data_IF_458753382780
#
_entry.id   IF_458753382780
#
_cell.length_a   1.000
_cell.length_b   1.000
_cell.length_c   1.000
_cell.angle_alpha   90.00
_cell.angle_beta   90.00
_cell.angle_gamma   90.00
#
_symmetry.space_group_name_H-M   'P 1'
#
loop_
_entity.id
_entity.type
_entity.pdbx_description
1 polymer ?
#
# COMPACT_ATOMS: atom_id res chain seq x y z
N UNK A 1 -34.85 -57.68 -53.32
CA UNK A 1 -33.29 -58.29 -53.69
C UNK A 1 -32.54 -57.36 -52.41
N UNK A 2 -31.86 -58.37 -51.59
CA UNK A 2 -30.86 -57.91 -50.95
C UNK A 2 -30.89 -55.95 -49.67
N UNK A 3 -31.38 -56.38 -48.66
CA UNK A 3 -30.93 -55.44 -47.64
C UNK A 3 -29.59 -55.59 -47.26
N UNK A 4 -29.13 -54.73 -46.11
CA UNK A 4 -28.42 -54.48 -45.21
C UNK A 4 -26.92 -53.53 -46.10
N UNK A 5 -27.18 -52.57 -45.09
CA UNK A 5 -25.23 -51.45 -44.46
C UNK A 5 -25.83 -50.58 -44.36
N UNK A 6 -25.06 -49.77 -43.39
CA UNK A 6 -25.24 -49.92 -41.92
C UNK A 6 -25.31 -48.50 -41.06
N UNK A 7 -25.74 -48.71 -39.91
CA UNK A 7 -25.90 -47.74 -39.11
C UNK A 7 -24.64 -47.12 -38.63
N UNK A 8 -24.23 -46.25 -37.20
CA UNK A 8 -23.55 -45.64 -36.78
C UNK A 8 -22.56 -44.82 -37.45
N UNK A 9 -22.18 -43.62 -36.76
CA UNK A 9 -21.75 -43.17 -35.47
C UNK A 9 -22.53 -41.83 -35.16
N UNK A 10 -23.24 -42.28 -33.64
CA UNK A 10 -23.69 -41.03 -32.84
C UNK A 10 -22.60 -41.07 -31.92
N UNK A 11 -21.73 -39.68 -32.38
CA UNK A 11 -20.46 -38.81 -31.34
C UNK A 11 -21.26 -38.28 -30.59
N UNK A 12 -21.32 -38.84 -29.22
CA UNK A 12 -22.08 -38.16 -28.44
C UNK A 12 -21.45 -36.63 -28.05
N UNK A 13 -21.85 -35.87 -28.52
CA UNK A 13 -21.65 -34.20 -27.94
C UNK A 13 -22.10 -34.24 -26.51
N UNK A 14 -22.32 -34.79 -25.86
CA UNK A 14 -22.41 -34.61 -24.33
C UNK A 14 -20.99 -34.29 -23.42
N UNK A 15 -20.85 -32.80 -23.62
CA UNK A 15 -20.45 -32.11 -23.10
C UNK A 15 -20.59 -31.06 -22.81
N UNK A 16 -22.37 -30.73 -21.74
CA UNK A 16 -22.80 -30.55 -20.71
C UNK A 16 -21.85 -30.66 -19.31
N UNK A 17 -21.18 -30.55 -19.46
CA UNK A 17 -20.55 -29.99 -18.29
C UNK A 17 -20.51 -28.77 -17.70
N UNK A 18 -21.68 -28.53 -16.79
CA UNK A 18 -21.98 -27.45 -15.82
C UNK A 18 -20.88 -27.17 -15.27
N UNK A 19 -20.06 -26.16 -15.93
CA UNK A 19 -18.76 -25.42 -15.14
C UNK A 19 -20.00 -24.14 -14.01
N UNK A 20 -20.25 -25.05 -12.94
CA UNK A 20 -20.88 -24.02 -11.75
C UNK A 20 -19.49 -23.10 -11.51
N UNK A 21 -19.76 -22.05 -12.54
CA UNK A 21 -19.08 -21.02 -12.48
C UNK A 21 -19.31 -20.45 -10.79
N UNK A 22 -20.19 -20.72 -10.12
CA UNK A 22 -20.20 -20.13 -8.85
C UNK A 22 -19.17 -20.08 -7.79
N UNK A 23 -18.32 -20.39 -7.83
CA UNK A 23 -17.08 -20.76 -6.82
C UNK A 23 -16.07 -19.63 -6.94
N UNK A 24 -16.06 -18.89 -8.14
CA UNK A 24 -15.59 -17.94 -8.05
C UNK A 24 -16.31 -17.05 -7.42
N UNK A 25 -16.11 -16.55 -5.71
CA UNK A 25 -16.57 -16.06 -4.88
C UNK A 25 -15.24 -14.79 -5.39
N UNK A 26 -15.45 -13.52 -5.41
CA UNK A 26 -14.63 -12.75 -5.06
C UNK A 26 -13.77 -12.35 -4.12
N UNK A 27 -12.29 -12.82 -3.70
CA UNK A 27 -11.83 -12.93 -2.89
C UNK A 27 -12.07 -11.63 -1.72
N UNK A 28 -12.82 -12.07 -0.83
CA UNK A 28 -13.43 -10.94 -0.11
C UNK A 28 -12.47 -10.34 0.67
N UNK A 29 -11.96 -9.14 -0.05
CA UNK A 29 -10.83 -7.99 0.23
C UNK A 29 -11.03 -7.73 1.46
N UNK A 30 -10.01 -8.03 2.48
CA UNK A 30 -9.79 -7.58 3.62
C UNK A 30 -10.33 -6.52 3.94
N UNK A 31 -11.17 -5.91 4.72
CA UNK A 31 -12.24 -4.39 5.48
C UNK A 31 -10.91 -3.85 5.38
N UNK A 32 -11.33 -2.52 4.53
CA UNK A 32 -10.48 -1.36 4.29
C UNK A 32 -10.54 -0.81 5.66
N UNK A 33 -9.72 -0.68 6.58
CA UNK A 33 -9.02 0.06 7.65
C UNK A 33 -7.69 1.17 7.34
N UNK A 34 -8.10 2.65 7.66
CA UNK A 34 -7.83 3.48 7.56
C UNK A 34 -7.08 4.41 8.96
N UNK A 35 -7.20 3.26 10.39
CA UNK A 35 -7.20 3.70 11.24
C UNK A 35 -6.10 4.13 12.08
N UNK A 36 -4.88 4.03 11.03
CA UNK A 36 -3.44 3.90 11.08
C UNK A 36 -2.50 4.48 9.58
N UNK A 37 -1.79 4.67 9.35
CA UNK A 37 -0.70 4.71 8.93
C UNK A 37 0.18 3.27 8.52
N UNK A 38 0.48 2.89 7.38
CA UNK A 38 1.41 1.79 7.13
C UNK A 38 2.77 2.42 6.46
N UNK A 39 3.71 1.88 7.32
CA UNK A 39 5.38 2.41 7.00
C UNK A 39 5.60 0.80 6.27
N UNK A 40 6.51 0.89 5.17
CA UNK A 40 7.18 0.02 3.89
C UNK A 40 8.52 0.61 4.28
N UNK A 41 9.51 -0.06 4.98
CA UNK A 41 10.65 0.48 5.08
C UNK A 41 12.08 0.34 3.74
N UNK A 42 11.43 -0.90 2.88
CA UNK A 42 12.25 -1.49 1.94
C UNK A 42 11.99 -0.45 1.10
N UNK A 43 10.66 -0.51 0.97
CA UNK A 43 10.22 0.94 -0.47
C UNK A 43 9.99 1.92 0.12
N UNK A 44 10.06 2.58 1.59
CA UNK A 44 9.92 3.85 2.11
C UNK A 44 8.29 4.17 1.50
N UNK A 45 7.43 3.51 1.56
CA UNK A 45 5.97 4.08 0.87
C UNK A 45 4.98 4.20 2.27
N UNK A 46 4.56 5.11 2.45
CA UNK A 46 3.75 5.66 3.42
C UNK A 46 2.23 5.89 3.77
N UNK A 47 1.63 4.85 3.39
CA UNK A 47 -0.04 4.09 3.16
C UNK A 47 -0.72 4.28 4.11
N UNK A 48 -2.07 4.67 3.28
CA UNK A 48 -3.26 4.93 4.32
C UNK A 48 -4.02 3.93 4.63
N UNK A 49 -3.53 3.08 6.02
CA UNK A 49 -3.85 1.64 6.23
C UNK A 49 -3.59 0.51 5.18
N UNK A 50 -4.44 -0.01 5.43
CA UNK A 50 -4.52 -1.44 4.06
C UNK A 50 -4.76 -1.04 3.18
N UNK A 51 -5.03 -0.09 2.47
CA UNK A 51 -5.04 0.39 0.93
C UNK A 51 -4.04 1.41 0.21
N UNK A 52 -4.72 0.91 -0.98
CA UNK A 52 -3.46 1.41 -1.91
C UNK A 52 -3.34 2.49 -2.41
N UNK A 53 -3.93 3.66 -1.23
CA UNK A 53 -3.46 5.14 -1.11
C UNK A 53 -2.18 5.11 -0.71
N UNK A 54 -0.89 5.39 -1.67
CA UNK A 54 0.21 5.19 -0.68
C UNK A 54 1.15 6.31 -0.80
N UNK A 55 1.87 7.32 -0.44
CA UNK A 55 2.63 8.35 -0.67
C UNK A 55 4.33 7.54 -0.55
N UNK A 56 5.12 7.59 -1.40
CA UNK A 56 6.51 7.74 -2.18
C UNK A 56 7.25 8.98 -1.18
N UNK A 57 8.05 7.91 0.49
CA UNK A 57 8.62 9.17 0.83
C UNK A 57 10.03 9.66 0.25
N UNK A 58 10.32 8.67 -0.66
CA UNK A 58 11.51 8.91 -1.57
C UNK A 58 12.10 10.60 -2.38
N UNK A 59 10.48 10.59 -2.65
CA UNK A 59 10.18 12.59 -3.10
C UNK A 59 10.64 13.61 -2.28
N UNK A 60 10.80 13.10 -0.90
CA UNK A 60 11.41 14.12 0.11
C UNK A 60 12.61 14.75 -0.24
N UNK A 61 13.45 13.89 -1.30
CA UNK A 61 14.85 14.63 -1.56
C UNK A 61 14.91 15.29 -2.60
N UNK A 62 13.89 15.82 -3.46
CA UNK A 62 13.75 16.61 -4.42
C UNK A 62 12.79 18.38 -3.86
N UNK A 63 12.76 17.68 -2.30
CA UNK A 63 12.03 18.73 -1.74
C UNK A 63 11.79 19.50 -0.23
N UNK A 64 13.12 20.15 -0.31
CA UNK A 64 13.89 20.58 0.70
C UNK A 64 13.22 21.71 1.64
N UNK A 65 12.58 22.43 0.85
CA UNK A 65 11.99 23.49 0.92
C UNK A 65 10.76 23.38 1.69
N UNK A 66 9.89 21.63 1.47
CA UNK A 66 9.15 21.65 2.27
C UNK A 66 8.97 20.97 3.32
N UNK A 67 10.30 20.44 3.90
CA UNK A 67 10.85 19.81 4.99
C UNK A 67 9.79 20.83 5.86
N UNK A 68 10.25 22.06 6.88
CA UNK A 68 10.06 22.81 7.60
C UNK A 68 8.54 22.34 8.57
N UNK A 69 7.23 21.94 7.82
CA UNK A 69 6.54 21.64 8.11
C UNK A 69 6.51 20.33 9.43
N UNK A 70 7.42 19.24 8.67
CA UNK A 70 7.60 17.78 9.07
C UNK A 70 8.23 18.09 10.35
N UNK A 71 8.97 19.21 10.24
CA UNK A 71 10.87 19.38 11.21
C UNK A 71 9.96 19.46 12.17
N UNK A 72 8.73 20.65 12.33
CA UNK A 72 7.94 21.43 13.65
C UNK A 72 7.36 20.40 13.75
N UNK A 73 6.61 19.55 13.06
CA UNK A 73 6.13 18.36 13.77
C UNK A 73 6.49 17.60 14.99
N UNK A 74 7.99 17.11 14.46
CA UNK A 74 8.65 16.26 15.12
C UNK A 74 9.96 17.00 16.27
N UNK A 75 10.21 18.30 16.01
CA UNK A 75 10.75 19.00 16.94
C UNK A 75 12.70 18.63 15.94
N UNK A 76 12.84 17.64 15.18
CA UNK A 76 13.63 17.44 14.95
C UNK A 76 14.34 17.70 13.39
N UNK A 77 15.09 17.81 12.59
CA UNK A 77 15.45 17.79 11.10
C UNK A 77 15.29 16.51 10.28
N UNK A 78 15.15 16.76 9.00
CA UNK A 78 15.27 16.08 8.52
C UNK A 78 16.63 16.07 7.91
N UNK A 79 17.91 15.21 8.37
CA UNK A 79 19.00 14.71 8.13
C UNK A 79 19.82 14.50 7.29
N UNK A 80 20.49 15.08 6.39
CA UNK A 80 21.69 14.96 5.02
C UNK A 80 22.21 13.34 6.06
N UNK A 81 23.08 12.60 4.92
CA UNK A 81 23.10 12.67 3.46
C UNK A 81 21.35 11.51 2.89
N UNK A 82 20.97 11.22 3.98
CA UNK A 82 20.26 10.17 3.29
C UNK A 82 18.30 10.57 3.70
N UNK A 83 17.75 11.39 3.53
CA UNK A 83 16.55 12.19 3.82
C UNK A 83 15.39 11.18 4.35
N UNK A 84 15.46 10.44 3.26
CA UNK A 84 14.44 9.26 2.74
C UNK A 84 14.15 8.27 4.35
N UNK A 85 15.68 8.23 4.76
CA UNK A 85 15.74 7.68 6.14
C UNK A 85 15.94 8.23 7.09
N UNK A 86 15.97 8.95 6.80
CA UNK A 86 16.19 9.92 8.36
C UNK A 86 14.20 10.35 8.22
N UNK A 87 13.69 10.60 7.74
CA UNK A 87 12.22 10.41 7.78
C UNK A 87 11.88 9.59 8.21
N UNK A 88 11.85 8.72 7.83
CA UNK A 88 11.34 7.11 8.45
C UNK A 88 11.69 7.07 9.71
N UNK A 89 12.64 7.33 10.51
CA UNK A 89 13.53 6.92 11.54
C UNK A 89 12.28 7.63 12.56
N UNK A 90 12.25 9.26 11.97
CA UNK A 90 11.37 10.42 13.17
C UNK A 90 10.22 9.66 12.64
N UNK A 91 9.85 9.28 11.98
CA UNK A 91 7.95 8.89 12.02
C UNK A 91 8.10 7.58 12.80
N UNK A 92 9.13 6.50 12.93
CA UNK A 92 8.70 5.53 13.71
C UNK A 92 9.33 5.38 14.63
N UNK A 93 10.04 6.34 15.40
CA UNK A 93 10.81 6.99 16.80
C UNK A 93 10.52 8.41 17.56
N UNK A 94 9.18 9.00 17.30
CA UNK A 94 9.23 10.15 17.41
C UNK A 94 10.34 10.49 19.44
N UNK A 95 11.10 11.24 19.31
CA UNK A 95 11.66 12.00 20.00
C UNK A 95 10.99 12.27 21.07
N UNK A 96 9.70 12.82 21.16
CA UNK A 96 8.85 13.32 22.26
C UNK A 96 7.96 12.33 22.79
N UNK A 97 8.16 11.07 22.30
CA UNK A 97 7.35 9.79 22.35
C UNK A 97 5.90 9.79 22.29
N UNK A 98 5.19 10.93 21.42
CA UNK A 98 3.79 10.92 21.37
C UNK A 98 3.24 9.97 20.75
N UNK A 99 3.72 9.29 20.20
CA UNK A 99 3.46 7.68 20.10
C UNK A 99 4.47 6.22 19.63
N UNK A 100 4.01 4.85 19.63
CA UNK A 100 4.51 4.08 19.65
C UNK A 100 4.19 3.51 18.23
N UNK A 101 5.29 3.34 17.35
CA UNK A 101 5.05 2.78 16.06
C UNK A 101 5.05 0.73 16.23
N UNK A 102 4.37 0.30 15.73
CA UNK A 102 3.70 -0.79 16.07
C UNK A 102 4.32 -2.37 14.76
N UNK A 103 5.34 -2.97 15.01
CA UNK A 103 5.99 -3.96 13.71
C UNK A 103 4.94 -4.44 13.40
N UNK A 104 4.48 -5.14 11.69
CA UNK A 104 3.76 -6.19 11.31
C UNK A 104 4.68 -7.06 10.87
N UNK A 105 3.83 -8.61 11.37
CA UNK A 105 4.56 -9.96 11.13
C UNK A 105 5.72 -9.99 12.02
N UNK A 106 6.91 -10.61 11.46
CA UNK A 106 7.66 -11.20 11.20
C UNK A 106 9.24 -10.54 10.89
N UNK A 107 9.10 -10.22 9.94
CA UNK A 107 10.38 -9.73 9.10
C UNK A 107 10.96 -8.15 9.15
N UNK A 108 10.06 -7.60 10.01
CA UNK A 108 10.63 -6.06 10.42
C UNK A 108 10.66 -5.10 9.19
N UNK A 109 9.87 -5.50 8.40
CA UNK A 109 9.57 -4.50 7.05
C UNK A 109 8.38 -3.28 7.33
N UNK A 110 7.48 -3.84 8.02
CA UNK A 110 6.01 -3.01 7.99
C UNK A 110 5.82 -2.72 9.27
N UNK A 111 5.26 -1.44 9.42
CA UNK A 111 5.11 -0.70 10.67
C UNK A 111 3.77 0.24 10.83
N UNK A 112 3.27 -0.25 11.45
CA UNK A 112 1.22 0.96 11.91
C UNK A 112 2.39 1.81 12.65
N UNK A 113 1.65 3.03 12.37
CA UNK A 113 2.02 4.28 13.09
C UNK A 113 0.52 5.45 13.11
N UNK A 114 0.10 5.63 14.18
CA UNK A 114 -1.61 5.80 14.48
C UNK A 114 -1.89 7.28 13.33
N UNK A 115 -2.97 7.28 13.31
CA UNK A 115 -3.50 8.61 12.37
C UNK A 115 -3.50 9.44 13.13
N UNK A 116 -2.69 10.76 13.28
CA UNK A 116 -2.23 11.71 14.67
C UNK A 116 -2.00 13.14 13.99
N UNK A 117 -1.85 14.47 14.12
CA UNK A 117 -1.60 15.63 13.70
C UNK A 117 -0.26 15.27 13.00
N UNK A 118 0.91 14.67 14.00
CA UNK A 118 1.90 14.43 13.12
C UNK A 118 2.20 14.21 12.09
N UNK A 119 1.60 12.61 11.94
CA UNK A 119 1.44 11.84 10.38
C UNK A 119 0.44 12.33 9.66
N UNK A 120 -0.60 13.09 10.06
CA UNK A 120 -1.25 13.62 8.72
C UNK A 120 -0.35 14.80 8.57
N UNK A 121 0.35 15.47 9.18
CA UNK A 121 1.52 17.01 8.31
C UNK A 121 2.62 16.01 7.43
N UNK A 122 2.60 14.89 7.89
CA UNK A 122 3.94 14.01 6.59
C UNK A 122 2.88 13.61 5.35
N UNK A 123 1.88 12.97 6.01
CA UNK A 123 0.67 12.71 4.53
C UNK A 123 0.53 13.93 3.89
N UNK A 124 0.16 15.10 4.02
CA UNK A 124 0.02 16.40 3.46
C UNK A 124 0.58 17.10 2.71
N UNK A 125 2.44 16.88 3.55
CA UNK A 125 3.51 17.34 2.92
C UNK A 125 3.99 16.16 1.74
N UNK A 126 4.02 15.00 1.87
CA UNK A 126 4.36 14.60 0.75
C UNK A 126 3.44 14.31 -0.44
N UNK A 127 1.98 14.69 0.11
CA UNK A 127 0.92 14.65 -1.25
C UNK A 127 1.29 16.25 -2.16
N UNK A 128 1.41 17.35 -1.15
CA UNK A 128 1.73 18.60 -1.48
C UNK A 128 3.29 18.18 -2.71
N UNK A 129 4.50 17.44 -2.20
CA UNK A 129 5.21 17.01 -2.95
C UNK A 129 5.20 16.22 -4.25
N UNK A 130 4.19 15.42 -4.19
CA UNK A 130 3.48 14.81 -5.16
C UNK A 130 2.70 15.56 -6.45
N UNK A 131 2.00 16.30 -5.67
CA UNK A 131 1.38 17.30 -6.35
C UNK A 131 2.10 18.19 -7.65
N UNK A 132 2.95 18.70 -6.53
CA UNK A 132 3.97 19.50 -7.40
C UNK A 132 5.42 18.88 -8.55
N UNK A 133 5.23 17.75 -8.43
CA UNK A 133 6.22 16.68 -9.51
C UNK A 133 5.17 16.18 -10.52
N UNK A 134 4.13 15.87 -10.25
CA UNK A 134 3.05 15.34 -10.97
C UNK A 134 1.69 16.51 -12.21
N UNK A 135 1.61 17.33 -11.23
CA UNK A 135 0.33 18.37 -11.92
C UNK A 135 0.71 19.80 -12.57
N UNK A 136 1.82 19.58 -13.02
CA UNK A 136 2.40 20.90 -13.90
C UNK A 136 1.96 20.53 -15.21
#
# INVERSE_FOLDING_TARGET
MRYLTGLLLIAVLALTGCLNLDSIKPEQKAPRDTSYYLIDIKYKFFCLGNTLKCKDMTKIVSAQDKFRPIENAYGTAIAAPNYPVSLTRMILNPKDGSYNSTPVGTNGRYYKVPVNDKTKTVWRTLEAIENDLYRN
#
